data_IF_305651194043
#
_entry.id   IF_305651194043
#
_cell.length_a   1.000
_cell.length_b   1.000
_cell.length_c   1.000
_cell.angle_alpha   90.00
_cell.angle_beta   90.00
_cell.angle_gamma   90.00
#
_symmetry.space_group_name_H-M   'P 1'
#
loop_
_entity.id
_entity.type
_entity.pdbx_description
1 polymer ?
#
# COMPACT_ATOMS: atom_id res chain seq x y z
N UNK A 1 16.71 4.86 6.19
CA UNK A 1 17.51 3.67 6.93
C UNK A 1 17.10 2.67 5.57
N UNK A 2 18.01 1.37 5.67
CA UNK A 2 17.25 0.53 4.59
C UNK A 2 16.93 -0.86 5.63
N UNK A 3 15.67 -0.93 5.11
CA UNK A 3 15.18 -2.07 5.40
C UNK A 3 15.70 -3.40 5.21
N UNK A 4 15.05 -4.52 5.66
CA UNK A 4 15.40 -5.89 5.51
C UNK A 4 15.46 -5.99 3.20
N UNK A 5 14.79 -5.44 3.08
CA UNK A 5 14.17 -5.53 1.80
C UNK A 5 15.46 -4.89 1.02
N UNK A 6 16.12 -3.70 1.29
CA UNK A 6 16.70 -2.43 0.49
C UNK A 6 16.44 -1.89 0.07
N UNK A 7 14.91 -1.70 0.24
CA UNK A 7 14.35 -0.07 -0.20
C UNK A 7 14.50 0.99 0.86
N UNK A 8 14.22 2.04 0.06
CA UNK A 8 14.42 3.39 1.31
C UNK A 8 12.87 3.56 0.99
N UNK A 9 12.41 3.93 2.15
CA UNK A 9 11.01 4.43 2.61
C UNK A 9 11.21 5.87 2.53
N UNK A 10 9.83 6.16 1.97
CA UNK A 10 10.15 7.69 1.51
C UNK A 10 9.48 8.28 2.72
N UNK A 11 10.08 9.79 3.01
CA UNK A 11 9.46 10.26 4.11
C UNK A 11 8.51 11.20 4.13
N UNK A 12 8.19 11.81 2.82
CA UNK A 12 7.40 12.33 2.43
C UNK A 12 6.38 11.66 1.87
N UNK A 13 5.41 11.97 1.63
CA UNK A 13 4.11 11.63 0.95
C UNK A 13 4.40 12.00 -0.61
N UNK A 14 4.91 11.18 -1.42
CA UNK A 14 5.10 11.36 -2.86
C UNK A 14 3.76 12.08 -3.97
N UNK A 15 3.58 13.08 -4.59
CA UNK A 15 2.91 13.80 -5.68
C UNK A 15 2.61 11.83 -6.73
N UNK A 16 1.21 11.93 -6.20
CA UNK A 16 0.70 10.94 -7.08
C UNK A 16 -0.98 11.05 -7.29
N UNK A 17 -1.08 10.92 -8.14
CA UNK A 17 -2.16 11.06 -8.83
C UNK A 17 -3.09 9.87 -9.69
N UNK A 18 -4.21 9.41 -8.78
CA UNK A 18 -4.28 7.86 -9.01
C UNK A 18 -6.15 8.23 -8.91
N UNK A 19 -6.42 7.04 -10.21
CA UNK A 19 -8.07 7.19 -10.30
C UNK A 19 -8.88 7.42 -9.33
N UNK A 20 -10.52 7.56 -9.63
CA UNK A 20 -11.39 7.00 -8.13
C UNK A 20 -11.06 5.75 -7.94
N UNK A 21 -11.21 4.28 -9.13
CA UNK A 21 -11.64 3.17 -8.24
C UNK A 21 -9.82 2.53 -7.52
N UNK A 22 -9.00 3.22 -8.04
CA UNK A 22 -7.40 2.97 -7.45
C UNK A 22 -6.93 3.84 -5.75
N UNK A 23 -7.89 4.97 -5.88
CA UNK A 23 -8.35 5.40 -4.47
C UNK A 23 -8.99 4.76 -3.51
N UNK A 24 -10.11 4.60 -4.04
CA UNK A 24 -11.17 3.62 -3.34
C UNK A 24 -10.68 2.45 -2.52
N UNK A 25 -9.72 1.85 -3.29
CA UNK A 25 -9.31 0.46 -3.47
C UNK A 25 -7.82 0.16 -2.28
N UNK A 26 -7.23 1.83 -2.33
CA UNK A 26 -6.22 2.10 -1.11
C UNK A 26 -7.20 2.45 0.36
N UNK A 27 -7.83 2.94 0.21
CA UNK A 27 -8.72 3.40 1.51
C UNK A 27 -9.09 1.98 2.31
N UNK A 28 -9.59 0.92 1.67
CA UNK A 28 -10.07 0.07 1.46
C UNK A 28 -9.23 -0.62 2.36
N UNK A 29 -8.05 -0.92 1.52
CA UNK A 29 -6.81 -1.54 2.53
C UNK A 29 -6.37 -0.49 3.39
N UNK A 30 -6.48 0.74 3.63
CA UNK A 30 -6.34 0.96 4.73
C UNK A 30 -7.03 0.67 5.81
N UNK A 31 -8.29 0.73 5.77
CA UNK A 31 -9.17 0.47 7.12
C UNK A 31 -8.99 -1.14 7.27
N UNK A 32 -8.30 -1.94 6.17
CA UNK A 32 -8.08 -3.75 6.46
C UNK A 32 -6.49 -3.38 7.54
N UNK A 33 -5.53 -2.59 6.95
CA UNK A 33 -4.49 -2.22 7.67
C UNK A 33 -5.37 -2.14 8.98
N UNK A 34 -5.47 -0.72 9.57
CA UNK A 34 -6.26 -0.29 10.95
C UNK A 34 -7.30 -1.30 11.27
N UNK A 35 -7.33 -2.82 10.94
CA UNK A 35 -7.81 -3.51 11.51
C UNK A 35 -6.74 -4.40 12.30
N UNK A 36 -5.22 -4.20 12.26
CA UNK A 36 -4.52 -5.48 12.55
C UNK A 36 -4.06 -6.76 12.18
N UNK A 37 -4.78 -6.61 10.44
CA UNK A 37 -3.80 -7.81 10.00
C UNK A 37 -2.87 -8.22 9.93
N UNK A 38 -2.24 -9.18 9.70
CA UNK A 38 -0.78 -9.95 9.42
C UNK A 38 -0.56 -9.29 8.49
N UNK A 39 0.80 -9.44 7.43
CA UNK A 39 1.10 -8.86 6.15
C UNK A 39 1.08 -9.74 5.09
N UNK A 40 0.78 -11.32 5.26
CA UNK A 40 0.16 -12.09 4.71
C UNK A 40 -1.13 -12.21 4.19
N UNK A 41 -2.09 -11.74 5.35
CA UNK A 41 -3.63 -11.40 4.73
C UNK A 41 -3.70 -10.15 4.25
N UNK A 42 -2.80 -9.28 4.52
CA UNK A 42 -2.78 -7.46 3.85
C UNK A 42 -2.60 -8.01 1.96
N UNK A 43 -1.33 -8.95 2.09
CA UNK A 43 -0.89 -9.41 0.75
C UNK A 43 -2.08 -9.88 -0.02
N UNK A 44 -2.88 -10.88 0.78
CA UNK A 44 -4.04 -11.58 -0.06
C UNK A 44 -5.13 -10.75 -0.56
N UNK A 45 -5.52 -9.54 0.69
CA UNK A 45 -6.34 -8.70 0.65
C UNK A 45 -6.00 -7.18 -0.55
N UNK A 46 -5.06 -7.22 -0.74
CA UNK A 46 -4.57 -6.15 -1.96
C UNK A 46 -5.00 -6.70 -3.26
N UNK A 47 -5.72 -8.80 -3.60
CA UNK A 47 -6.06 -8.75 -4.53
C UNK A 47 -7.25 -8.80 -4.45
N UNK A 48 -7.88 -9.17 -3.56
CA UNK A 48 -9.31 -8.88 -3.20
C UNK A 48 -10.20 -8.20 -3.59
N UNK A 49 -9.12 -6.81 -3.15
CA UNK A 49 -9.71 -5.58 -3.07
C UNK A 49 -9.69 -5.05 -4.64
N UNK A 50 -8.56 -5.35 -5.47
CA UNK A 50 -8.35 -5.03 -6.59
C UNK A 50 -9.41 -5.44 -7.42
N UNK A 51 -10.28 -6.54 -7.23
CA UNK A 51 -10.67 -7.09 -7.54
C UNK A 51 -12.47 -6.79 -7.51
N UNK A 52 -12.55 -6.08 -5.99
CA UNK A 52 -14.03 -6.01 -5.68
C UNK A 52 -14.16 -3.98 -6.62
N UNK A 53 -12.84 -3.35 -6.34
CA UNK A 53 -13.14 -2.26 -6.89
C UNK A 53 -12.84 -2.17 -8.74
N UNK A 54 -12.62 -3.46 -9.43
CA UNK A 54 -12.39 -3.68 -10.86
C UNK A 54 -11.19 -2.75 -11.32
N UNK A 55 -10.17 -2.91 -10.60
CA UNK A 55 -9.19 -2.24 -10.36
C UNK A 55 -8.23 -3.14 -10.71
N UNK A 56 -7.27 -3.18 -11.85
CA UNK A 56 -6.21 -3.98 -12.48
C UNK A 56 -5.01 -3.98 -11.29
N UNK A 57 -4.95 -5.69 -10.84
CA UNK A 57 -4.12 -5.71 -9.74
C UNK A 57 -2.85 -5.51 -9.73
N UNK A 58 -2.10 -4.93 -10.82
CA UNK A 58 -0.63 -4.49 -11.20
C UNK A 58 -0.53 -2.92 -10.51
N UNK A 59 -2.06 -2.15 -11.13
CA UNK A 59 -2.47 -0.37 -10.85
C UNK A 59 -2.43 -0.52 -9.04
N UNK A 60 -3.05 -1.61 -8.34
CA UNK A 60 -3.05 -1.24 -7.09
C UNK A 60 -1.82 -1.25 -6.54
N UNK A 61 -0.75 -2.59 -6.69
CA UNK A 61 0.75 -2.72 -6.11
C UNK A 61 1.47 -1.60 -6.48
N UNK A 62 1.42 -0.78 -7.89
CA UNK A 62 2.20 -0.23 -9.01
C UNK A 62 1.94 1.01 -7.47
N UNK A 63 0.56 1.46 -7.60
CA UNK A 63 0.33 2.48 -6.24
C UNK A 63 0.79 2.47 -4.66
N UNK A 64 0.61 1.13 -4.14
CA UNK A 64 1.36 0.76 -3.10
C UNK A 64 3.37 0.79 -3.28
N UNK A 65 3.31 0.62 -4.27
CA UNK A 65 4.66 0.77 -4.47
C UNK A 65 5.41 2.86 -4.71
N UNK A 66 4.58 3.11 -5.05
CA UNK A 66 4.82 4.75 -5.59
C UNK A 66 4.70 5.14 -4.18
N UNK A 67 3.68 5.35 -3.32
CA UNK A 67 3.09 5.85 -2.07
C UNK A 67 4.33 5.83 -1.00
N UNK A 68 4.56 3.84 -1.22
CA UNK A 68 5.63 3.79 -0.30
C UNK A 68 7.36 3.81 -0.09
N UNK A 69 7.90 3.58 -1.68
CA UNK A 69 9.19 3.73 -2.34
C UNK A 69 9.37 4.53 -3.06
N UNK A 70 8.22 5.49 -3.92
CA UNK A 70 8.78 6.09 -4.93
C UNK A 70 9.62 5.28 -6.45
N UNK A 71 8.81 3.91 -6.15
CA UNK A 71 8.81 2.62 -7.08
C UNK A 71 7.85 2.30 -8.05
N UNK A 72 8.22 1.74 -9.19
CA UNK A 72 6.91 1.00 -10.28
C UNK A 72 7.43 -0.11 -9.84
N UNK A 73 7.72 -1.12 -8.41
CA UNK A 73 8.09 -2.19 -8.12
C UNK A 73 8.44 -2.20 -6.61
N UNK A 74 8.29 -3.47 -6.45
CA UNK A 74 8.67 -3.87 -4.62
C UNK A 74 8.99 -5.08 -4.23
N UNK A 75 9.22 -5.20 -3.13
CA UNK A 75 9.18 -6.38 -2.47
C UNK A 75 7.61 -7.00 -2.24
N UNK A 76 7.53 -8.17 -1.94
CA UNK A 76 5.97 -8.63 -1.44
C UNK A 76 5.28 -7.38 -0.77
N UNK A 77 4.57 -6.67 -1.11
CA UNK A 77 4.04 -5.47 -0.54
C UNK A 77 3.18 -5.66 0.84
N UNK A 78 2.27 -6.71 0.40
CA UNK A 78 1.36 -6.57 1.92
C UNK A 78 2.31 -6.97 3.15
N UNK A 79 3.17 -7.86 3.00
CA UNK A 79 4.33 -8.73 3.95
C UNK A 79 4.84 -7.34 4.56
N UNK A 80 5.52 -6.58 3.27
CA UNK A 80 6.53 -5.35 4.02
C UNK A 80 5.39 -4.85 4.29
N UNK A 81 4.34 -4.12 4.25
CA UNK A 81 3.43 -3.72 5.26
C UNK A 81 2.89 -3.49 6.67
N UNK A 82 2.96 -4.90 6.59
CA UNK A 82 2.86 -5.91 7.59
C UNK A 82 3.63 -5.58 8.98
N UNK A 83 4.79 -5.38 8.81
CA UNK A 83 5.97 -5.21 9.31
C UNK A 83 6.25 -3.20 9.79
N UNK A 84 5.74 -2.81 8.88
CA UNK A 84 5.62 -1.05 9.87
C UNK A 84 5.12 -1.06 10.77
N UNK A 85 5.13 0.15 11.21
CA UNK A 85 3.93 0.83 11.82
C UNK A 85 2.71 1.18 11.49
N UNK A 86 1.41 0.69 11.76
CA UNK A 86 0.50 0.57 11.11
C UNK A 86 0.00 2.20 10.98
N UNK A 87 -0.77 2.64 11.89
CA UNK A 87 -0.48 4.46 11.71
C UNK A 87 -0.17 4.97 10.30
N UNK A 88 1.30 5.00 10.47
CA UNK A 88 2.05 4.99 10.02
C UNK A 88 1.73 4.71 8.10
N UNK A 89 1.22 3.24 8.00
CA UNK A 89 0.69 2.44 6.83
C UNK A 89 -0.85 3.41 6.53
N UNK A 90 -1.74 3.02 7.50
CA UNK A 90 -2.53 3.59 6.99
C UNK A 90 -2.89 5.19 6.49
N UNK A 91 -2.33 5.95 7.41
CA UNK A 91 -1.82 7.41 6.81
C UNK A 91 -1.57 7.95 5.30
N UNK A 92 -0.20 6.62 5.45
CA UNK A 92 -0.02 7.04 3.71
C UNK A 92 -0.77 6.03 2.73
N UNK A 93 -1.44 5.01 3.12
CA UNK A 93 -2.82 4.36 2.10
C UNK A 93 -3.58 5.89 1.58
N UNK A 94 -4.14 6.57 3.08
CA UNK A 94 -5.22 7.51 2.57
C UNK A 94 -4.88 8.82 2.07
N UNK A 95 -3.44 8.69 1.80
CA UNK A 95 -2.42 9.97 0.94
C UNK A 95 -3.04 11.39 2.01
N UNK A 96 -2.99 11.08 3.61
CA UNK A 96 -2.44 12.24 4.52
C UNK A 96 -1.25 12.51 4.87
N UNK A 97 0.17 11.90 5.16
CA UNK A 97 1.06 12.13 5.26
C UNK A 97 2.23 10.83 4.86
#
# INVERSE_FOLDING_TARGET
VDNEYNYRLQTDLPDTDFDPATVAALEELADFVEAGHSGDEIQGEIYETAKRRDVETGDLFGAGYRLFFDQPRGPRLGTFLGELDADFVVTRLRREG
#
